data_IF_822139801821
#
_entry.id   IF_822139801821
#
_cell.length_a   1.000
_cell.length_b   1.000
_cell.length_c   1.000
_cell.angle_alpha   90.00
_cell.angle_beta   90.00
_cell.angle_gamma   90.00
#
_symmetry.space_group_name_H-M   'P 1'
#
loop_
_entity.id
_entity.type
_entity.pdbx_description
1 polymer ?
#
# COMPACT_ATOMS: atom_id res chain seq x y z
N UNK A 1 8.93 7.60 55.08
CA UNK A 1 8.82 8.26 53.92
C UNK A 1 9.27 9.35 53.66
N UNK A 2 10.16 9.37 52.22
CA UNK A 2 11.06 10.16 52.16
C UNK A 2 11.62 9.37 51.13
N UNK A 3 11.46 9.84 49.68
CA UNK A 3 12.52 8.51 48.31
C UNK A 3 10.90 8.16 47.22
N UNK A 4 10.34 9.48 47.05
CA UNK A 4 9.97 9.63 46.15
C UNK A 4 10.18 10.96 45.59
N UNK A 5 10.37 11.56 44.37
CA UNK A 5 10.75 12.78 43.83
C UNK A 5 12.61 12.82 43.71
N UNK A 6 12.99 12.19 42.40
CA UNK A 6 14.14 12.34 42.52
C UNK A 6 13.75 11.77 40.42
N UNK A 7 12.77 11.15 40.20
CA UNK A 7 12.75 10.60 39.02
C UNK A 7 12.16 11.39 37.59
N UNK A 8 11.82 12.07 38.30
CA UNK A 8 11.12 13.64 37.34
C UNK A 8 11.79 14.84 36.48
N UNK A 9 13.11 14.34 36.88
CA UNK A 9 14.29 15.40 36.44
C UNK A 9 15.01 14.60 35.31
N UNK A 10 14.68 13.92 34.49
CA UNK A 10 15.41 13.07 33.21
C UNK A 10 14.41 13.60 31.76
N UNK A 11 13.34 14.18 31.77
CA UNK A 11 12.68 14.53 30.67
C UNK A 11 13.11 15.87 30.32
N UNK A 12 14.21 16.13 29.88
CA UNK A 12 14.44 17.82 29.70
C UNK A 12 15.41 17.55 28.68
N UNK A 13 16.12 16.04 28.29
CA UNK A 13 17.16 16.22 26.76
C UNK A 13 16.44 15.26 25.64
N UNK A 14 16.47 16.35 24.70
CA UNK A 14 16.22 15.58 23.57
C UNK A 14 14.82 15.44 22.58
N UNK A 15 14.37 16.75 21.70
CA UNK A 15 14.05 16.44 20.66
C UNK A 15 14.09 17.84 19.78
N UNK A 16 14.94 18.22 19.33
CA UNK A 16 15.82 18.93 18.24
C UNK A 16 14.91 18.93 17.18
N UNK A 17 13.39 19.48 17.12
CA UNK A 17 12.87 19.85 16.12
C UNK A 17 13.47 20.07 14.66
N UNK A 18 14.17 19.50 13.85
CA UNK A 18 14.43 20.23 13.14
C UNK A 18 13.10 19.97 12.05
N UNK A 19 12.83 21.53 11.45
CA UNK A 19 12.11 22.19 10.63
C UNK A 19 12.65 21.08 9.12
N UNK A 20 11.93 20.13 9.11
CA UNK A 20 12.02 19.62 7.79
C UNK A 20 11.01 20.23 6.62
N UNK A 21 11.69 21.52 6.60
CA UNK A 21 11.03 22.11 4.75
C UNK A 21 10.24 21.54 3.94
N UNK A 22 9.46 21.32 4.35
CA UNK A 22 8.05 20.80 2.90
C UNK A 22 8.51 22.14 2.18
N UNK A 23 9.20 22.27 1.59
CA UNK A 23 9.00 22.66 0.17
C UNK A 23 8.86 21.80 -1.05
N UNK A 24 7.11 21.74 -0.86
CA UNK A 24 6.21 21.10 -2.20
C UNK A 24 5.83 21.75 -2.60
N UNK A 25 6.13 22.36 -3.21
CA UNK A 25 4.98 23.74 -4.04
C UNK A 25 3.52 23.27 -4.12
N UNK A 26 2.91 23.32 -3.13
CA UNK A 26 1.14 22.50 -2.95
C UNK A 26 0.49 24.14 -3.83
N UNK A 27 0.91 24.38 -5.44
CA UNK A 27 -0.05 25.35 -6.34
C UNK A 27 -0.41 24.36 -6.97
N UNK A 28 -1.64 23.96 -7.17
CA UNK A 28 -2.89 24.52 -7.88
C UNK A 28 -3.36 23.23 -9.05
N UNK A 29 -3.35 21.97 -8.51
CA UNK A 29 -4.96 21.62 -9.51
C UNK A 29 -5.18 20.67 -8.22
N UNK A 30 -6.17 21.17 -7.04
CA UNK A 30 -7.02 19.81 -6.65
C UNK A 30 -7.97 19.12 -7.69
N UNK A 31 -7.88 18.70 -8.67
CA UNK A 31 -8.72 18.15 -9.50
C UNK A 31 -9.28 17.50 -8.64
N UNK A 32 -10.49 17.61 -8.23
CA UNK A 32 -10.73 16.57 -7.20
C UNK A 32 -11.16 14.91 -7.38
N UNK A 33 -10.13 14.68 -6.86
CA UNK A 33 -10.01 12.81 -7.27
C UNK A 33 -10.67 11.95 -6.93
N UNK A 34 -11.04 11.57 -8.32
CA UNK A 34 -12.20 10.72 -8.23
C UNK A 34 -12.45 9.51 -7.43
N UNK A 35 -13.64 8.91 -6.70
CA UNK A 35 -13.64 8.17 -5.66
C UNK A 35 -12.69 6.58 -5.86
N UNK A 36 -12.07 5.89 -5.29
CA UNK A 36 -11.29 4.74 -6.03
C UNK A 36 -12.24 3.73 -6.69
N UNK A 37 -13.71 3.80 -6.17
CA UNK A 37 -14.27 2.91 -6.96
C UNK A 37 -15.15 3.78 -8.46
N UNK A 38 -14.66 4.87 -8.67
CA UNK A 38 -14.98 5.14 -9.91
C UNK A 38 -14.11 5.46 -10.65
N UNK A 39 -12.61 5.25 -9.91
CA UNK A 39 -11.25 4.62 -10.58
C UNK A 39 -11.65 3.83 -11.14
N UNK A 40 -11.86 2.92 -10.16
CA UNK A 40 -11.43 1.31 -10.84
C UNK A 40 -12.47 0.93 -11.77
N UNK A 41 -13.65 1.20 -11.91
CA UNK A 41 -14.59 1.25 -13.20
C UNK A 41 -14.01 2.04 -14.49
N UNK A 42 -13.35 2.99 -14.33
CA UNK A 42 -12.70 3.36 -15.69
C UNK A 42 -11.56 2.50 -15.96
N UNK A 43 -10.81 1.64 -14.99
CA UNK A 43 -9.81 0.56 -15.13
C UNK A 43 -10.55 -0.43 -16.16
N UNK A 44 -11.53 -0.89 -15.38
CA UNK A 44 -11.99 -2.16 -16.11
C UNK A 44 -12.84 -2.26 -17.10
N UNK A 45 -13.25 -0.79 -17.62
CA UNK A 45 -13.77 -0.56 -19.00
C UNK A 45 -12.95 -0.51 -19.93
N UNK A 46 -11.92 -0.80 -19.81
CA UNK A 46 -10.55 -0.54 -20.80
C UNK A 46 -10.60 -2.00 -21.32
N UNK A 47 -10.21 -2.24 -22.87
CA UNK A 47 -9.45 -2.98 -23.43
C UNK A 47 -8.44 -3.76 -22.76
N UNK A 48 -8.28 -5.54 -23.01
CA UNK A 48 -7.29 -5.74 -22.70
C UNK A 48 -6.21 -5.65 -23.44
N UNK A 49 -5.60 -5.21 -24.59
CA UNK A 49 -4.58 -4.47 -25.28
C UNK A 49 -4.34 -3.11 -24.26
N UNK A 50 -5.73 -2.07 -23.97
CA UNK A 50 -5.44 -1.42 -23.34
C UNK A 50 -4.59 -1.41 -21.50
N UNK A 51 -5.05 -2.92 -20.95
CA UNK A 51 -4.91 -3.03 -19.95
C UNK A 51 -3.27 -3.79 -19.83
N UNK A 52 -3.01 -4.36 -20.90
CA UNK A 52 -1.38 -4.40 -20.94
C UNK A 52 -0.52 -3.59 -20.69
N UNK A 53 -1.04 -2.27 -21.60
CA UNK A 53 -0.10 -1.15 -21.80
C UNK A 53 -0.15 -0.53 -20.55
N UNK A 54 -1.42 -0.59 -19.82
CA UNK A 54 -1.60 0.57 -18.75
C UNK A 54 -0.80 -0.35 -17.13
N UNK A 55 -0.71 -1.60 -17.24
CA UNK A 55 -0.75 -2.29 -15.80
C UNK A 55 0.07 -1.96 -14.84
N UNK A 56 1.54 -1.68 -15.54
CA UNK A 56 2.70 -0.83 -14.89
C UNK A 56 2.41 0.49 -14.26
N UNK A 57 1.15 1.03 -15.06
CA UNK A 57 1.13 2.87 -14.63
C UNK A 57 0.00 2.40 -13.06
N UNK A 58 -0.75 1.26 -13.45
CA UNK A 58 -1.30 1.35 -12.02
C UNK A 58 -0.69 0.52 -10.97
N UNK A 59 0.30 -0.14 -10.93
CA UNK A 59 0.73 -0.82 -10.11
C UNK A 59 1.68 0.33 -9.50
N UNK A 60 2.52 1.22 -10.36
CA UNK A 60 3.16 1.73 -9.45
C UNK A 60 3.08 3.54 -9.56
N UNK A 61 1.83 3.79 -9.66
CA UNK A 61 1.72 5.29 -9.67
C UNK A 61 0.02 5.16 -8.73
N UNK A 62 -0.38 5.13 -9.54
CA UNK A 62 -2.10 4.91 -9.38
C UNK A 62 -3.09 4.29 -8.32
N UNK A 63 -2.42 2.98 -7.74
CA UNK A 63 -2.86 2.32 -6.56
C UNK A 63 -2.29 3.00 -5.38
N UNK A 64 -0.87 3.07 -5.53
CA UNK A 64 -0.42 4.06 -4.09
C UNK A 64 -0.37 5.17 -3.90
N UNK A 65 -1.07 6.57 -5.08
CA UNK A 65 -1.48 7.37 -4.43
C UNK A 65 -3.20 7.16 -4.02
N UNK A 66 -3.95 6.17 -3.77
CA UNK A 66 -4.95 6.29 -3.08
C UNK A 66 -4.73 5.52 -2.53
N UNK A 67 -4.17 4.57 -1.80
CA UNK A 67 -3.44 3.51 -0.60
C UNK A 67 -2.58 4.44 0.38
N UNK A 68 -2.10 5.62 -0.21
CA UNK A 68 -1.04 6.74 0.80
C UNK A 68 -2.42 7.08 2.00
N UNK A 69 -1.83 6.36 3.38
CA UNK A 69 -2.55 7.39 4.36
C UNK A 69 -3.16 6.27 4.83
N UNK A 70 -3.24 5.07 4.30
CA UNK A 70 -4.12 4.11 4.46
C UNK A 70 -3.08 3.10 6.02
N UNK A 71 -3.61 2.78 6.77
CA UNK A 71 -2.42 2.42 8.00
C UNK A 71 -2.65 1.01 7.89
N UNK A 72 -1.21 0.41 8.47
CA UNK A 72 -0.57 -1.02 8.14
C UNK A 72 -0.87 -1.75 9.09
N UNK A 73 -1.53 -2.66 9.03
CA UNK A 73 -1.98 -4.02 10.01
C UNK A 73 -1.29 -5.49 9.78
N UNK A 74 -1.02 -6.17 10.92
CA UNK A 74 -1.00 -7.87 10.59
C UNK A 74 -2.02 -8.22 9.88
N UNK A 75 -3.50 -8.07 10.94
CA UNK A 75 -4.59 -8.51 10.69
C UNK A 75 -5.31 -7.45 9.78
N UNK A 76 -4.66 -6.25 8.89
CA UNK A 76 -5.55 -5.50 7.91
C UNK A 76 -6.39 -6.20 7.11
N UNK A 77 -7.36 -6.28 6.29
CA UNK A 77 -8.14 -6.93 5.66
C UNK A 77 -8.82 -6.05 4.21
N UNK A 78 -9.02 -4.75 4.98
CA UNK A 78 -9.66 -3.64 4.45
C UNK A 78 -9.60 -3.67 2.81
N UNK A 79 -10.98 -3.23 2.26
CA UNK A 79 -11.30 -3.61 0.48
C UNK A 79 -11.18 -2.28 -0.09
N UNK A 80 -10.94 -0.88 1.17
CA UNK A 80 -10.85 0.68 0.79
C UNK A 80 -10.02 1.25 1.60
N UNK A 81 -9.04 1.78 -0.09
CA UNK A 81 -8.14 2.92 0.73
C UNK A 81 -8.45 3.78 1.55
N UNK A 82 -8.20 3.68 2.97
CA UNK A 82 -8.23 4.64 4.10
C UNK A 82 -9.25 4.72 5.03
N UNK A 83 -9.92 3.88 4.65
CA UNK A 83 -11.14 3.43 5.33
C UNK A 83 -10.73 2.47 6.99
N UNK A 84 -9.60 1.61 6.82
CA UNK A 84 -9.35 0.76 8.26
C UNK A 84 -8.14 0.22 7.52
N UNK A 85 -7.34 -0.55 8.26
CA UNK A 85 -6.12 -0.93 8.11
C UNK A 85 -6.01 -1.92 6.83
N UNK A 86 -4.42 -2.21 6.85
CA UNK A 86 -4.02 -3.17 5.67
C UNK A 86 -2.59 -4.24 6.07
N UNK A 87 -2.87 -5.54 5.69
CA UNK A 87 -1.53 -6.22 5.66
C UNK A 87 -0.73 -6.33 4.08
N UNK A 88 0.41 -6.28 3.99
CA UNK A 88 1.30 -6.60 2.79
C UNK A 88 0.33 -7.45 2.04
N UNK A 89 0.30 -8.65 2.23
CA UNK A 89 -0.38 -9.83 1.29
C UNK A 89 -1.72 -9.13 0.87
N UNK A 90 -2.95 -8.51 1.44
CA UNK A 90 -3.93 -8.04 1.20
C UNK A 90 -3.59 -6.81 0.23
N UNK A 91 -2.82 -6.26 0.22
CA UNK A 91 -2.64 -4.57 -0.10
C UNK A 91 -2.62 -5.56 -2.08
N UNK A 92 -1.28 -6.46 -1.88
CA UNK A 92 -0.69 -6.91 -3.34
C UNK A 92 -2.11 -7.76 -3.92
N UNK A 93 -2.98 -8.61 -3.20
CA UNK A 93 -4.24 -9.29 -3.91
C UNK A 93 -5.10 -8.06 -4.11
N UNK A 94 -5.36 -7.31 -3.43
CA UNK A 94 -6.35 -5.82 -3.87
C UNK A 94 -5.88 -5.43 -5.07
N UNK A 95 -4.97 -4.93 -5.31
CA UNK A 95 -4.35 -4.49 -6.37
C UNK A 95 -4.74 -5.34 -7.48
N UNK A 96 -4.43 -6.84 -7.71
CA UNK A 96 -4.05 -7.54 -8.43
C UNK A 96 -5.56 -7.90 -8.87
N UNK A 97 -6.31 -7.78 -8.04
CA UNK A 97 -8.14 -9.00 -7.94
C UNK A 97 -8.74 -7.20 -9.07
N UNK A 98 -8.47 -5.98 -7.92
CA UNK A 98 -8.61 -5.02 -9.10
C UNK A 98 -9.04 -4.28 -10.01
N UNK A 99 -7.29 -4.54 -10.71
CA UNK A 99 -7.08 -4.91 -12.23
C UNK A 99 -7.90 -5.81 -13.04
N UNK A 100 -8.60 -6.90 -12.20
CA UNK A 100 -9.65 -7.97 -13.11
C UNK A 100 -8.84 -9.59 -13.01
N UNK A 101 -7.71 -9.69 -12.70
CA UNK A 101 -7.15 -10.94 -12.27
C UNK A 101 -8.00 -11.52 -11.32
N UNK A 102 -8.56 -12.74 -11.85
CA UNK A 102 -9.13 -14.23 -11.31
C UNK A 102 -8.43 -14.77 -10.02
N UNK A 103 -8.76 -14.52 -9.13
CA UNK A 103 -7.70 -14.74 -7.84
C UNK A 103 -8.26 -15.19 -6.68
N UNK A 104 -7.96 -16.24 -5.95
CA UNK A 104 -8.43 -16.44 -4.65
C UNK A 104 -8.06 -15.16 -3.85
N UNK A 105 -7.98 -13.80 -3.50
CA UNK A 105 -7.75 -13.08 -2.52
C UNK A 105 -7.16 -13.73 -1.48
N UNK A 106 -8.45 -13.88 -0.99
CA UNK A 106 -8.15 -14.06 1.14
C UNK A 106 -7.00 -15.24 0.83
N UNK A 107 -7.21 -16.46 0.16
CA UNK A 107 -5.93 -17.32 0.23
C UNK A 107 -4.87 -16.85 -0.08
N UNK A 108 -4.62 -15.96 -1.29
CA UNK A 108 -2.91 -15.76 -1.40
C UNK A 108 -2.44 -14.96 -0.38
N UNK A 109 -2.81 -13.89 -0.37
CA UNK A 109 -2.79 -12.77 0.85
C UNK A 109 -2.34 -13.28 1.97
N UNK A 110 -2.68 -14.54 2.10
CA UNK A 110 -2.20 -15.15 3.65
C UNK A 110 -0.92 -15.99 3.35
N UNK A 111 -0.65 -16.65 2.10
CA UNK A 111 0.46 -17.39 1.97
C UNK A 111 1.83 -16.64 2.00
N UNK A 112 2.77 -17.76 2.21
CA UNK A 112 4.14 -17.46 1.73
C UNK A 112 4.23 -16.70 0.23
N UNK A 113 5.10 -16.05 -0.45
CA UNK A 113 4.87 -15.22 -1.65
C UNK A 113 5.75 -16.07 -2.49
N UNK A 114 6.38 -17.36 -2.14
CA UNK A 114 7.02 -18.29 -3.00
C UNK A 114 5.54 -19.13 -3.50
N UNK A 115 4.56 -19.53 -2.74
CA UNK A 115 3.16 -19.98 -2.74
C UNK A 115 2.73 -18.72 -4.39
N UNK A 116 2.64 -17.42 -4.07
CA UNK A 116 1.71 -16.40 -4.87
C UNK A 116 2.61 -16.71 -6.71
N UNK A 117 4.12 -16.88 -5.95
CA UNK A 117 4.57 -16.64 -7.49
C UNK A 117 4.57 -17.80 -8.17
N UNK A 118 4.56 -19.51 -7.83
CA UNK A 118 4.24 -20.59 -7.77
C UNK A 118 3.20 -20.85 -8.88
N UNK A 119 1.91 -19.94 -8.63
CA UNK A 119 0.62 -19.89 -8.67
C UNK A 119 -0.07 -18.66 -9.92
N UNK A 120 0.57 -18.13 -10.31
CA UNK A 120 0.83 -17.12 -10.73
C UNK A 120 1.97 -16.67 -12.37
N UNK A 121 3.03 -16.74 -11.73
CA UNK A 121 4.32 -16.92 -12.50
C UNK A 121 4.30 -17.82 -13.58
N UNK A 122 5.05 -18.03 -14.62
CA UNK A 122 5.53 -18.77 -15.21
C UNK A 122 7.11 -19.02 -15.64
N UNK A 123 7.79 -19.83 -16.13
CA UNK A 123 9.13 -20.29 -15.66
C UNK A 123 10.08 -19.41 -14.56
N UNK A 124 9.65 -20.26 -13.39
CA UNK A 124 10.41 -19.62 -12.05
C UNK A 124 11.57 -19.83 -12.11
N UNK A 125 12.98 -18.78 -12.15
CA UNK A 125 14.32 -19.08 -12.16
C UNK A 125 14.54 -18.74 -10.37
N UNK A 126 15.55 -20.07 -9.95
CA UNK A 126 16.17 -19.66 -8.32
C UNK A 126 17.48 -18.85 -8.67
N UNK A 127 17.90 -18.17 -8.21
CA UNK A 127 19.38 -17.35 -8.18
C UNK A 127 19.75 -17.87 -6.51
N UNK A 128 20.64 -18.73 -6.62
CA UNK A 128 21.03 -18.88 -5.58
C UNK A 128 22.57 -19.06 -5.30
N UNK A 129 23.09 -18.12 -5.07
CA UNK A 129 24.84 -18.10 -4.99
C UNK A 129 24.98 -18.77 -3.54
N UNK A 130 25.34 -20.23 -3.72
CA UNK A 130 26.19 -20.71 -2.39
C UNK A 130 27.32 -20.54 -1.73
#
# INVERSE_FOLDING_TARGET
MKNIICFLFLILIGCNKSEYSKNVNTENSVAKKVSYKDFLRSVKNKSETEKKNYFFTFINYDVPNYWMGTPWSFNGTTRNPQQESIACGYFVTNTLSDFGFNINRTYLAQQASSVMIKKLCKNIQHFTKR
#
